data_IF_490973378043
#
_entry.id   IF_490973378043
#
_cell.length_a   1.000
_cell.length_b   1.000
_cell.length_c   1.000
_cell.angle_alpha   90.00
_cell.angle_beta   90.00
_cell.angle_gamma   90.00
#
_symmetry.space_group_name_H-M   'P 1'
#
loop_
_entity.id
_entity.type
_entity.pdbx_description
1 polymer ?
#
# COMPACT_ATOMS: atom_id res chain seq x y z
N UNK A 1 22.20 -14.14 -15.36
CA UNK A 1 20.85 -14.97 -15.92
C UNK A 1 20.24 -15.60 -14.81
N UNK A 2 19.06 -14.80 -14.41
CA UNK A 2 18.06 -15.20 -13.49
C UNK A 2 17.46 -16.67 -14.21
N UNK A 3 17.96 -17.80 -12.62
CA UNK A 3 17.48 -19.23 -13.16
C UNK A 3 15.97 -19.28 -13.41
N UNK A 4 14.93 -19.28 -14.22
CA UNK A 4 13.71 -19.29 -14.86
C UNK A 4 13.30 -20.73 -13.08
N UNK A 5 12.12 -19.86 -12.91
CA UNK A 5 11.64 -21.03 -11.45
C UNK A 5 10.83 -21.61 -12.38
N UNK A 6 10.86 -23.10 -12.04
CA UNK A 6 10.50 -23.89 -12.53
C UNK A 6 8.78 -24.19 -12.10
N UNK A 7 7.63 -24.32 -12.99
CA UNK A 7 6.09 -24.14 -12.24
C UNK A 7 6.38 -25.21 -10.84
N UNK A 8 6.91 -26.32 -10.27
CA UNK A 8 6.86 -26.91 -9.19
C UNK A 8 7.27 -26.33 -8.46
N UNK A 9 8.31 -25.39 -8.21
CA UNK A 9 9.09 -24.33 -7.11
C UNK A 9 8.38 -23.42 -6.92
N UNK A 10 7.20 -23.45 -7.69
CA UNK A 10 6.22 -21.75 -7.38
C UNK A 10 5.40 -22.45 -6.75
N UNK A 11 4.78 -23.97 -7.35
CA UNK A 11 4.12 -24.54 -6.58
C UNK A 11 4.18 -24.83 -4.39
N UNK A 12 5.87 -25.42 -5.01
CA UNK A 12 6.14 -25.76 -3.50
C UNK A 12 6.69 -24.60 -2.31
N UNK A 13 6.87 -23.25 -3.09
CA UNK A 13 6.74 -21.99 -2.67
C UNK A 13 6.05 -21.73 -1.61
N UNK A 14 4.04 -21.68 -2.95
CA UNK A 14 3.39 -21.08 -2.30
C UNK A 14 2.70 -21.62 -1.30
N UNK A 15 2.74 -23.19 -1.68
CA UNK A 15 2.31 -24.22 -0.31
C UNK A 15 3.03 -24.19 0.73
N UNK A 16 4.30 -23.92 0.86
CA UNK A 16 5.41 -23.75 2.33
C UNK A 16 4.79 -21.84 3.00
N UNK A 17 4.77 -20.97 2.30
CA UNK A 17 4.26 -19.95 2.19
C UNK A 17 2.70 -19.66 2.97
N UNK A 18 1.97 -20.12 2.01
CA UNK A 18 0.32 -20.50 3.10
C UNK A 18 0.35 -21.37 4.48
N UNK A 19 1.19 -22.37 4.59
CA UNK A 19 1.10 -22.88 5.72
C UNK A 19 2.02 -22.73 6.84
N UNK A 20 2.96 -21.97 6.31
CA UNK A 20 3.68 -20.44 7.35
C UNK A 20 2.57 -20.04 8.09
N UNK A 21 1.72 -18.86 7.26
CA UNK A 21 1.22 -18.13 7.65
C UNK A 21 0.32 -18.32 8.65
N UNK A 22 0.32 -17.70 10.16
CA UNK A 22 -0.90 -17.54 11.00
C UNK A 22 -2.26 -17.49 10.67
N UNK A 23 -2.64 -16.40 9.80
CA UNK A 23 -3.79 -16.16 9.52
C UNK A 23 -4.60 -17.51 7.97
N UNK A 24 -3.16 -17.64 7.26
CA UNK A 24 -3.92 -18.93 6.03
C UNK A 24 -3.71 -20.59 6.31
N UNK A 25 -2.81 -20.80 7.36
CA UNK A 25 -2.44 -22.21 7.64
C UNK A 25 -3.71 -23.02 7.37
N UNK A 26 -4.96 -22.69 8.33
CA UNK A 26 -6.12 -23.36 8.42
C UNK A 26 -7.21 -23.28 7.70
N UNK A 27 -6.78 -22.54 6.17
CA UNK A 27 -7.57 -22.78 5.18
C UNK A 27 -7.29 -23.83 4.11
N UNK A 28 -8.64 -24.14 3.91
CA UNK A 28 -9.00 -25.67 2.84
C UNK A 28 -8.80 -25.10 1.74
N UNK A 29 -7.79 -24.84 0.94
CA UNK A 29 -6.63 -24.32 -0.36
C UNK A 29 -6.28 -25.05 -1.15
N UNK A 30 -6.49 -25.42 -2.09
CA UNK A 30 -5.30 -26.62 -3.41
C UNK A 30 -5.36 -24.89 -4.39
N UNK A 31 -3.62 -25.58 -4.72
CA UNK A 31 -2.83 -25.28 -5.59
C UNK A 31 -2.39 -25.79 -6.79
N UNK A 32 -2.90 -24.74 -8.04
CA UNK A 32 -1.78 -25.76 -9.31
C UNK A 32 -1.31 -24.62 -9.83
N UNK A 33 -0.04 -24.79 -10.38
CA UNK A 33 0.88 -23.99 -11.42
C UNK A 33 0.42 -24.87 -12.46
N UNK A 34 0.21 -24.37 -13.14
CA UNK A 34 0.79 -24.15 -15.03
C UNK A 34 1.24 -23.05 -16.19
N UNK A 35 2.32 -23.60 -16.75
CA UNK A 35 2.95 -22.23 -17.60
C UNK A 35 3.32 -21.18 -16.56
N UNK A 36 3.75 -20.91 -15.80
CA UNK A 36 3.87 -19.92 -14.59
C UNK A 36 2.59 -19.19 -13.92
N UNK A 37 1.18 -19.82 -14.44
CA UNK A 37 -0.22 -19.42 -13.90
C UNK A 37 -0.52 -19.86 -12.69
N UNK A 38 -0.50 -19.22 -11.54
CA UNK A 38 -0.89 -19.97 -10.25
C UNK A 38 -2.91 -20.24 -10.36
N UNK A 39 -3.37 -21.30 -10.12
CA UNK A 39 -4.59 -21.23 -9.37
C UNK A 39 -4.52 -21.80 -8.40
N UNK A 40 -5.44 -20.68 -7.54
CA UNK A 40 -6.16 -21.26 -6.40
C UNK A 40 -7.55 -21.47 -6.49
N UNK A 41 -7.94 -22.61 -5.74
CA UNK A 41 -9.33 -23.20 -5.48
C UNK A 41 -9.73 -23.54 -3.80
N UNK A 42 -10.57 -23.44 -3.68
CA UNK A 42 -11.02 -23.94 -2.32
C UNK A 42 -11.67 -22.66 -1.82
N UNK A 43 -11.60 -23.17 -0.20
CA UNK A 43 -12.03 -22.08 0.98
C UNK A 43 -11.58 -21.40 2.02
N UNK A 44 -12.00 -20.23 2.32
CA UNK A 44 -11.58 -19.46 3.68
C UNK A 44 -12.74 -19.19 4.65
N UNK A 45 -12.41 -19.09 5.61
CA UNK A 45 -13.25 -18.75 6.75
C UNK A 45 -13.23 -17.36 7.04
N UNK A 46 -13.01 -16.35 6.19
CA UNK A 46 -13.20 -14.84 6.14
C UNK A 46 -12.28 -14.57 5.04
N UNK A 47 -13.09 -13.00 4.55
CA UNK A 47 -12.45 -12.20 3.48
C UNK A 47 -10.68 -11.79 3.70
N UNK A 48 -10.87 -11.50 4.68
CA UNK A 48 -9.25 -11.18 4.91
C UNK A 48 -8.00 -12.58 4.55
N UNK A 49 -8.58 -13.61 5.15
CA UNK A 49 -7.78 -14.94 4.72
C UNK A 49 -7.79 -14.98 3.00
N UNK A 50 -8.96 -14.97 2.16
CA UNK A 50 -8.76 -14.61 0.44
C UNK A 50 -7.74 -13.69 0.22
N UNK A 51 -7.80 -13.03 0.69
CA UNK A 51 -6.68 -11.48 0.50
C UNK A 51 -5.69 -11.81 0.51
N UNK A 52 -5.09 -12.43 1.61
CA UNK A 52 -3.71 -12.59 2.59
C UNK A 52 -3.36 -13.58 1.16
N UNK A 53 -4.03 -15.06 1.21
CA UNK A 53 -3.53 -16.11 -0.32
C UNK A 53 -3.17 -15.46 -1.49
N UNK A 54 -4.34 -14.40 -1.51
CA UNK A 54 -3.88 -13.55 -3.09
C UNK A 54 -2.68 -12.45 -2.90
N UNK A 55 -2.17 -12.06 -2.16
CA UNK A 55 -1.10 -11.35 -1.90
C UNK A 55 0.11 -12.24 -1.85
N UNK A 56 -0.32 -13.43 -1.01
CA UNK A 56 0.83 -14.36 -0.66
C UNK A 56 1.71 -14.72 -2.15
N UNK A 57 0.25 -14.98 -3.25
CA UNK A 57 0.78 -15.52 -4.31
C UNK A 57 1.06 -14.25 -5.37
N UNK A 58 1.01 -13.41 -5.27
CA UNK A 58 1.09 -12.19 -5.83
C UNK A 58 2.60 -11.96 -5.97
N UNK A 59 2.80 -12.13 -4.14
CA UNK A 59 4.62 -11.85 -3.92
C UNK A 59 5.72 -12.73 -4.07
N UNK A 60 5.40 -14.02 -4.90
CA UNK A 60 5.97 -14.62 -5.28
C UNK A 60 6.96 -14.50 -6.34
N UNK A 61 8.04 -14.31 -6.62
CA UNK A 61 8.72 -13.98 -8.13
C UNK A 61 8.64 -14.94 -8.94
N UNK A 62 8.08 -14.74 -10.23
CA UNK A 62 8.39 -15.75 -11.29
C UNK A 62 6.61 -16.45 -12.09
N UNK A 63 5.86 -15.82 -10.92
CA UNK A 63 4.32 -15.99 -11.89
C UNK A 63 3.96 -15.20 -12.62
N UNK A 64 3.38 -15.33 -13.95
CA UNK A 64 2.95 -14.86 -14.61
C UNK A 64 1.25 -14.15 -14.82
N UNK A 65 0.87 -14.91 -13.54
CA UNK A 65 -0.99 -14.91 -14.10
C UNK A 65 -1.18 -15.54 -12.39
N UNK A 66 -2.49 -14.92 -11.86
CA UNK A 66 -3.35 -15.96 -10.92
C UNK A 66 -4.73 -15.58 -10.85
N UNK A 67 -5.04 -16.52 -10.92
CA UNK A 67 -6.48 -17.41 -10.73
C UNK A 67 -6.71 -17.25 -9.58
N UNK A 68 -7.86 -16.52 -9.15
CA UNK A 68 -8.09 -16.74 -7.34
C UNK A 68 -9.68 -17.18 -7.31
N UNK A 69 -9.94 -18.47 -7.52
CA UNK A 69 -11.20 -19.23 -7.26
C UNK A 69 -11.18 -19.33 -5.89
N UNK A 70 -10.67 -18.96 -4.91
CA UNK A 70 -11.13 -19.25 -3.62
C UNK A 70 -12.27 -18.74 -3.31
N UNK A 71 -13.27 -19.19 -2.48
CA UNK A 71 -14.51 -18.81 -2.11
C UNK A 71 -14.27 -18.58 -0.45
N UNK A 72 -15.42 -17.31 -0.15
CA UNK A 72 -15.13 -17.37 1.46
C UNK A 72 -16.93 -17.61 2.16
N UNK A 73 -16.27 -18.82 2.51
CA UNK A 73 -17.09 -19.57 3.31
C UNK A 73 -17.58 -19.37 5.40
N UNK A 74 -18.18 -17.81 5.39
CA UNK A 74 -18.26 -17.94 6.82
C UNK A 74 -18.87 -18.56 7.49
N UNK A 75 -17.73 -18.56 8.56
CA UNK A 75 -18.88 -19.79 9.68
C UNK A 75 -19.95 -19.33 9.96
N UNK A 76 -21.35 -19.91 10.97
CA UNK A 76 -22.52 -19.26 10.65
C UNK A 76 -22.28 -18.12 12.09
N UNK A 77 -21.16 -18.55 12.84
CA UNK A 77 -21.21 -17.17 13.78
C UNK A 77 -20.53 -15.66 13.62
N UNK A 78 -20.19 -15.99 12.60
CA UNK A 78 -19.60 -14.87 11.67
C UNK A 78 -20.81 -14.34 10.49
N UNK A 79 -21.75 -15.07 10.40
CA UNK A 79 -22.85 -14.51 9.73
C UNK A 79 -23.26 -13.22 10.22
N UNK A 80 -23.00 -11.59 10.12
CA UNK A 80 -23.98 -10.20 10.55
C UNK A 80 -24.93 -9.97 9.72
N UNK A 81 -25.67 -9.54 10.22
CA UNK A 81 -26.64 -8.57 8.96
C UNK A 81 -26.01 -7.51 8.33
N UNK A 82 -26.55 -7.04 7.34
CA UNK A 82 -25.50 -6.18 6.48
C UNK A 82 -25.33 -4.72 7.27
N UNK A 83 -26.93 -3.96 7.98
CA UNK A 83 -26.74 -2.94 8.15
C UNK A 83 -25.46 -2.85 9.56
N UNK A 84 -25.63 -4.40 10.08
CA UNK A 84 -23.97 -4.07 11.37
C UNK A 84 -22.77 -4.17 10.55
N UNK A 85 -22.79 -4.96 9.56
CA UNK A 85 -21.70 -4.77 8.69
C UNK A 85 -21.08 -3.28 7.96
N UNK A 86 -22.03 -2.51 7.64
CA UNK A 86 -21.98 -1.15 7.40
C UNK A 86 -21.71 -0.75 8.38
N UNK A 87 -22.12 -0.23 9.55
CA UNK A 87 -21.71 0.30 10.79
C UNK A 87 -20.48 0.15 11.47
N UNK A 88 -20.00 -0.71 11.44
CA UNK A 88 -18.90 -1.03 11.89
C UNK A 88 -17.48 -1.21 10.82
N UNK A 89 -18.24 -1.31 9.54
CA UNK A 89 -16.91 -0.96 8.65
C UNK A 89 -16.84 0.72 8.83
N UNK A 90 -17.98 1.72 8.81
CA UNK A 90 -18.24 3.15 8.91
C UNK A 90 -17.06 3.55 10.17
N UNK A 91 -17.22 2.75 10.98
CA UNK A 91 -16.84 3.42 12.07
C UNK A 91 -15.57 2.74 12.00
N UNK A 92 -14.81 1.67 11.55
CA UNK A 92 -13.39 1.47 11.45
C UNK A 92 -12.49 2.23 10.51
N UNK A 93 -13.40 2.45 9.64
CA UNK A 93 -12.94 3.65 8.64
C UNK A 93 -12.59 4.88 8.93
N UNK A 94 -13.49 5.76 10.01
CA UNK A 94 -13.13 6.73 10.73
C UNK A 94 -12.28 6.84 11.48
N UNK A 95 -12.41 5.84 12.15
CA UNK A 95 -11.02 5.64 13.66
C UNK A 95 -9.70 5.59 12.38
N UNK A 96 -10.16 4.70 11.31
CA UNK A 96 -8.33 4.99 10.27
C UNK A 96 -8.23 6.35 9.80
N UNK A 97 -9.19 7.07 9.19
CA UNK A 97 -9.37 7.87 8.59
C UNK A 97 -10.05 9.23 8.87
N UNK A 98 -9.62 9.90 9.53
CA UNK A 98 -10.78 10.41 10.79
C UNK A 98 -11.00 11.75 9.71
N UNK A 99 -10.26 12.23 9.27
CA UNK A 99 -10.43 13.40 7.38
C UNK A 99 -11.15 13.09 6.51
N UNK A 100 -11.26 11.89 5.94
CA UNK A 100 -11.64 11.43 5.07
C UNK A 100 -12.54 10.66 4.92
N UNK A 101 -13.57 10.09 6.00
CA UNK A 101 -14.45 8.78 6.08
C UNK A 101 -15.20 9.48 5.98
N UNK A 102 -15.49 11.02 6.22
CA UNK A 102 -17.22 11.30 6.01
C UNK A 102 -17.30 11.15 4.19
N UNK A 103 -16.17 11.11 3.38
CA UNK A 103 -16.35 11.32 1.91
C UNK A 103 -16.59 10.01 1.08
N UNK A 104 -16.77 8.81 2.49
CA UNK A 104 -16.53 7.51 2.08
C UNK A 104 -17.89 6.68 2.14
N UNK A 105 -18.75 7.06 1.26
CA UNK A 105 -19.43 5.98 0.92
C UNK A 105 -20.08 4.21 1.38
N UNK A 106 -20.33 3.90 2.07
CA UNK A 106 -20.12 2.49 2.65
C UNK A 106 -21.42 1.49 1.79
N UNK A 107 -21.88 0.59 1.06
CA UNK A 107 -23.02 0.42 0.53
C UNK A 107 -22.40 -1.54 0.54
N UNK A 108 -23.47 -2.08 1.59
CA UNK A 108 -23.73 -3.35 1.89
C UNK A 108 -24.29 -4.35 1.24
N UNK A 109 -23.97 -5.51 0.50
CA UNK A 109 -25.50 -6.36 0.31
C UNK A 109 -24.93 -7.98 0.43
N UNK A 110 -25.50 -8.54 1.02
CA UNK A 110 -25.00 -9.87 1.20
C UNK A 110 -23.85 -10.15 2.23
N UNK A 111 -23.04 -9.44 2.65
CA UNK A 111 -21.72 -9.32 3.62
C UNK A 111 -20.58 -8.27 2.49
N UNK A 112 -20.85 -8.18 1.09
CA UNK A 112 -20.25 -7.68 0.33
C UNK A 112 -20.21 -6.26 0.47
N UNK A 113 -18.86 -5.82 0.45
CA UNK A 113 -18.79 -3.93 0.72
C UNK A 113 -18.50 -3.45 -0.31
N UNK A 114 -19.55 -2.42 -0.91
CA UNK A 114 -18.24 -1.52 -1.57
C UNK A 114 -18.63 0.02 -1.08
N UNK A 115 -17.35 0.47 -1.44
CA UNK A 115 -16.24 2.05 -1.27
C UNK A 115 -16.54 2.81 -2.43
N UNK A 116 -17.35 3.57 -2.03
CA UNK A 116 -17.48 4.73 -2.74
C UNK A 116 -17.24 6.26 -2.52
N UNK A 117 -17.17 6.91 -3.30
CA UNK A 117 -16.09 8.41 -3.17
C UNK A 117 -15.30 8.80 -3.57
N UNK A 118 -14.58 9.81 -2.76
CA UNK A 118 -13.49 10.37 -3.36
C UNK A 118 -12.70 10.56 -2.16
N UNK A 119 -11.02 10.07 -2.71
CA UNK A 119 -10.29 10.75 -1.44
C UNK A 119 -9.05 11.07 -2.04
N UNK A 120 -7.97 11.61 -1.55
CA UNK A 120 -6.87 12.70 -1.85
C UNK A 120 -5.67 11.79 -2.23
N UNK A 121 -5.82 10.79 -1.44
CA UNK A 121 -4.48 10.15 -1.72
C UNK A 121 -4.80 8.46 -1.81
N UNK A 122 -3.69 7.88 -2.81
CA UNK A 122 -3.91 6.48 -2.92
C UNK A 122 -3.58 5.82 -1.53
N UNK A 123 -3.02 6.58 -0.69
CA UNK A 123 -2.80 5.42 0.73
C UNK A 123 -4.37 5.83 1.21
N UNK A 124 -5.16 6.43 0.89
CA UNK A 124 -6.57 6.84 1.73
C UNK A 124 -7.10 5.93 1.12
N UNK A 125 -7.83 5.40 0.11
CA UNK A 125 -7.87 4.63 -0.85
C UNK A 125 -7.22 2.73 -0.39
N UNK A 126 -6.19 2.60 -0.56
CA UNK A 126 -5.76 0.90 0.27
C UNK A 126 -5.62 1.08 1.59
N UNK A 127 -5.75 1.98 2.68
CA UNK A 127 -6.43 1.98 3.64
C UNK A 127 -7.93 1.72 4.22
N UNK A 128 -8.55 2.49 3.45
CA UNK A 128 -10.23 2.05 3.84
C UNK A 128 -10.55 0.86 2.96
N UNK A 129 -9.93 0.03 2.22
CA UNK A 129 -10.17 -0.93 1.94
C UNK A 129 -9.33 -2.15 2.91
N UNK A 130 -7.71 -2.15 3.13
CA UNK A 130 -7.48 -3.00 4.12
C UNK A 130 -8.54 -3.27 5.50
N UNK A 131 -9.13 -1.78 6.16
CA UNK A 131 -9.82 -1.98 7.07
C UNK A 131 -11.35 -2.29 6.82
N UNK A 132 -11.62 -2.28 5.51
CA UNK A 132 -13.29 -3.06 4.96
C UNK A 132 -12.92 -4.78 4.85
N UNK A 133 -11.78 -4.87 5.09
CA UNK A 133 -11.42 -6.22 4.30
C UNK A 133 -11.79 -6.74 5.53
N UNK A 134 -11.23 -5.73 7.28
CA UNK A 134 -11.12 -7.00 8.51
C UNK A 134 -12.73 -6.88 9.32
N UNK A 135 -13.24 -6.39 8.53
CA UNK A 135 -14.67 -6.12 9.52
C UNK A 135 -15.46 -7.60 9.17
N UNK A 136 -15.82 -7.76 10.48
CA UNK A 136 -16.45 -9.37 10.38
C UNK A 136 -18.13 -9.16 10.14
N UNK A 137 -18.15 -10.74 9.08
CA UNK A 137 -18.87 -10.91 8.42
C UNK A 137 -19.20 -10.26 6.92
N UNK A 138 -17.54 -9.94 6.82
CA UNK A 138 -17.13 -9.19 5.25
C UNK A 138 -16.91 -10.38 4.46
N UNK A 139 -17.91 -10.61 3.36
CA UNK A 139 -17.26 -11.61 2.42
C UNK A 139 -16.71 -11.48 1.50
N UNK A 140 -16.78 -10.17 1.00
CA UNK A 140 -15.93 -9.42 -0.03
C UNK A 140 -16.07 -8.08 -0.04
N UNK A 141 -14.63 -7.09 -0.56
CA UNK A 141 -14.49 -5.71 -0.98
C UNK A 141 -14.76 -4.93 -1.89
N UNK A 142 -15.24 -4.35 -2.71
CA UNK A 142 -15.25 -4.06 -4.12
C UNK A 142 -14.65 -1.98 -3.35
N UNK A 143 -13.58 -1.73 -4.11
CA UNK A 143 -13.40 -0.98 -3.71
C UNK A 143 -13.69 0.33 -5.14
N UNK A 144 -14.09 1.10 -4.93
CA UNK A 144 -14.29 2.39 -6.32
C UNK A 144 -13.78 3.63 -5.77
N UNK A 145 -13.26 3.81 -5.28
CA UNK A 145 -12.79 5.34 -4.45
C UNK A 145 -11.94 5.79 -5.53
N UNK A 146 -12.22 7.31 -5.87
CA UNK A 146 -11.61 7.75 -6.83
C UNK A 146 -10.80 8.60 -6.16
N UNK A 147 -8.95 8.46 -6.52
CA UNK A 147 -7.65 9.31 -6.33
C UNK A 147 -7.88 10.40 -6.90
N UNK A 148 -8.27 11.38 -6.64
CA UNK A 148 -7.88 12.97 -6.80
C UNK A 148 -6.40 12.95 -7.01
N UNK A 149 -5.66 12.76 -7.92
CA UNK A 149 -4.51 13.11 -8.18
C UNK A 149 -4.28 14.59 -8.00
N UNK A 150 -4.13 15.07 -6.97
CA UNK A 150 -3.87 16.72 -6.34
C UNK A 150 -2.05 16.34 -6.91
N UNK A 151 -1.58 16.11 -8.10
CA UNK A 151 -0.18 16.34 -8.70
C UNK A 151 -0.78 17.72 -9.65
N UNK A 152 -1.24 18.48 -9.17
CA UNK A 152 -1.35 19.84 -10.16
C UNK A 152 0.42 19.91 -10.40
N UNK A 153 1.18 19.48 -10.91
CA UNK A 153 2.75 19.86 -10.85
C UNK A 153 3.02 21.10 -11.12
N UNK A 154 2.42 22.09 -11.73
CA UNK A 154 2.15 23.55 -11.94
C UNK A 154 2.34 23.91 -10.89
N UNK A 155 1.35 24.02 -9.68
CA UNK A 155 1.34 25.08 -8.40
C UNK A 155 2.53 24.57 -7.43
N UNK A 156 2.65 23.35 -7.02
CA UNK A 156 3.49 22.84 -6.21
C UNK A 156 5.06 23.23 -6.47
N UNK A 157 5.40 22.93 -8.11
CA UNK A 157 6.86 23.75 -8.93
C UNK A 157 6.70 25.25 -8.32
N UNK A 158 5.71 25.93 -8.58
CA UNK A 158 5.43 27.43 -8.69
C UNK A 158 5.89 28.03 -7.33
N UNK A 159 4.89 27.14 -6.57
CA UNK A 159 5.14 27.94 -5.06
C UNK A 159 6.55 27.45 -4.43
N UNK A 160 7.34 26.30 -5.17
CA UNK A 160 8.54 25.62 -4.19
C UNK A 160 9.33 26.69 -5.11
N UNK A 161 9.38 26.69 -6.38
CA UNK A 161 10.35 27.57 -7.42
C UNK A 161 10.57 28.88 -6.80
N UNK A 162 9.41 29.56 -6.40
CA UNK A 162 8.80 30.96 -5.81
C UNK A 162 9.96 30.94 -4.47
N UNK A 163 9.23 29.87 -3.46
CA UNK A 163 9.90 29.76 -2.18
C UNK A 163 11.69 29.84 -2.21
N UNK A 164 12.09 29.32 -3.15
CA UNK A 164 13.69 29.32 -3.12
C UNK A 164 13.95 30.52 -4.00
N UNK A 165 13.55 30.98 -5.14
CA UNK A 165 14.02 31.84 -5.56
C UNK A 165 14.04 33.39 -4.19
N UNK A 166 12.80 33.39 -3.96
CA UNK A 166 12.56 34.51 -2.32
C UNK A 166 14.04 33.81 -1.44
N UNK A 167 14.10 33.00 -1.37
CA UNK A 167 15.44 32.61 -0.06
C UNK A 167 16.64 32.90 -0.71
N UNK A 168 17.14 32.67 -1.87
CA UNK A 168 18.27 33.33 -3.11
C UNK A 168 18.35 34.61 -3.17
N UNK A 169 17.62 35.40 -3.13
CA UNK A 169 17.03 37.05 -2.83
C UNK A 169 17.19 37.50 -1.60
N UNK A 170 17.28 36.95 -0.50
CA UNK A 170 17.19 37.01 0.65
C UNK A 170 18.79 36.83 1.11
N UNK A 171 20.03 36.14 0.34
CA UNK A 171 20.50 35.60 0.78
C UNK A 171 21.85 36.16 0.11
N UNK A 172 21.16 36.96 -1.25
CA UNK A 172 21.64 38.04 -2.20
C UNK A 172 21.90 39.88 -1.70
N UNK A 173 20.80 39.58 -0.48
CA UNK A 173 21.17 41.35 -0.01
C UNK A 173 21.55 41.34 1.44
N UNK A 174 21.71 39.63 2.12
CA UNK A 174 22.58 39.55 3.43
C UNK A 174 24.02 39.95 3.40
N UNK A 175 24.70 40.46 2.33
CA UNK A 175 26.54 40.65 2.74
C UNK A 175 26.17 42.14 2.63
N UNK A 176 25.95 42.82 4.28
CA UNK A 176 26.79 43.84 4.86
C UNK A 176 26.55 43.35 6.53
N UNK A 177 27.89 42.69 7.14
CA UNK A 177 28.42 43.09 8.32
C UNK A 177 28.70 41.34 8.79
N UNK A 178 29.71 41.17 8.77
CA UNK A 178 30.13 40.74 10.28
C UNK A 178 30.20 39.14 10.41
N UNK A 179 30.85 37.90 10.09
CA UNK A 179 31.20 37.05 11.36
C UNK A 179 30.81 37.02 12.71
N UNK A 180 30.02 35.46 12.93
CA UNK A 180 30.68 34.63 13.58
C UNK A 180 29.76 33.10 13.58
N UNK A 181 30.95 31.72 13.68
CA UNK A 181 30.55 30.51 13.35
C UNK A 181 29.11 30.08 13.86
N UNK A 182 28.57 29.62 12.91
CA UNK A 182 27.96 28.38 13.07
C UNK A 182 26.90 27.63 11.78
N UNK A 183 27.75 26.58 11.35
CA UNK A 183 27.24 25.39 10.61
C UNK A 183 26.15 25.03 10.32
N UNK A 184 25.31 25.60 9.34
CA UNK A 184 24.15 24.50 8.78
C UNK A 184 24.39 24.61 7.74
N UNK A 185 25.00 23.19 7.32
CA UNK A 185 25.00 22.70 5.63
C UNK A 185 23.58 22.13 5.11
N UNK A 186 23.19 22.97 4.65
CA UNK A 186 21.85 22.88 3.56
C UNK A 186 22.53 22.05 2.40
N UNK A 187 22.63 20.64 2.18
CA UNK A 187 22.95 19.51 1.66
C UNK A 187 21.80 19.98 0.02
N UNK A 188 22.42 20.74 -0.49
CA UNK A 188 22.30 21.07 -1.91
C UNK A 188 22.66 19.76 -2.94
N UNK A 189 22.71 19.13 -3.87
CA UNK A 189 22.35 18.38 -4.61
C UNK A 189 23.68 17.67 -4.84
N UNK A 190 23.81 16.44 -4.88
CA UNK A 190 24.59 15.63 -4.77
C UNK A 190 24.71 15.20 -6.02
N UNK A 191 25.99 15.50 -6.76
CA UNK A 191 26.68 15.35 -8.12
C UNK A 191 27.59 15.11 -7.82
N UNK A 192 28.50 13.57 -7.13
CA UNK A 192 29.76 12.94 -7.76
C UNK A 192 30.58 13.68 -8.83
N UNK A 193 31.82 12.98 -7.52
CA UNK A 193 33.23 13.15 -8.46
C UNK A 193 34.30 14.03 -7.96
N UNK A 194 35.28 13.73 -7.44
CA UNK A 194 36.36 12.99 -7.05
C UNK A 194 37.67 13.77 -7.21
N UNK A 195 38.56 13.15 -6.57
CA UNK A 195 40.18 12.95 -6.55
C UNK A 195 41.38 13.60 -5.03
N UNK A 196 41.69 13.41 -4.78
CA UNK A 196 43.24 13.57 -4.92
C UNK A 196 43.50 14.90 -4.08
N UNK A 197 44.66 14.99 -3.00
CA UNK A 197 45.73 15.67 -2.69
C UNK A 197 45.87 16.29 -1.40
N UNK A 198 46.66 16.10 -0.54
CA UNK A 198 47.11 16.70 0.63
C UNK A 198 47.85 18.01 0.11
N UNK A 199 48.17 19.12 0.76
CA UNK A 199 48.98 18.97 2.28
C UNK A 199 48.58 19.85 3.22
N UNK A 200 49.15 19.84 4.53
CA UNK A 200 49.40 20.71 5.35
C UNK A 200 50.08 22.17 4.90
N UNK A 201 50.17 22.78 5.54
CA UNK A 201 51.25 23.49 6.60
C UNK A 201 50.67 23.82 8.04
N UNK A 202 51.35 23.53 8.85
CA UNK A 202 52.66 23.77 9.82
C UNK A 202 52.16 25.44 10.07
N UNK A 203 52.27 25.86 11.46
CA UNK A 203 52.95 26.49 12.43
C UNK A 203 53.06 25.77 13.88
#
# INVERSE_FOLDING_TARGET
MLAMRSDPDIEQELKRRIQSDPDTNNADIATTVKDRIVTLTGFVRSFRQKRKVELLAKSIAGINGLVNDVQVRLPLLQRRPDPEIARDALEAINRRLPYSGDRIRIVVEDGLICLEGQVEWAYQSEAAEEVAEAVLGARGVVNKLDVQSYVQSSEIRQKVSQALLEAAAFDANSRSSESNHNEFILLGAVRFWAERGAPRPSR
#
